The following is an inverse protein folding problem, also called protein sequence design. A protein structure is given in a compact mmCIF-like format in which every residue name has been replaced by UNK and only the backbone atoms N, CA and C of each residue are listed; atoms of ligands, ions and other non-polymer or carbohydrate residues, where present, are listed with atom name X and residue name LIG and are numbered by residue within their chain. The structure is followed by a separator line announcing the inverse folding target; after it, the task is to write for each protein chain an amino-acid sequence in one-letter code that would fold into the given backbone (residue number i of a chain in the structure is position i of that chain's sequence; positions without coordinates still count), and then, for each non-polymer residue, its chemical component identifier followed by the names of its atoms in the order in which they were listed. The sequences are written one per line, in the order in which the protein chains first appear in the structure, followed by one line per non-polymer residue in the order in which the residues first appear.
data_IF_372387440959
#
_entry.id   IF_372387440959
#
_cell.length_a   1.000
_cell.length_b   1.000
_cell.length_c   1.000
_cell.angle_alpha   90.00
_cell.angle_beta   90.00
_cell.angle_gamma   90.00
#
_symmetry.space_group_name_H-M   'P 1'
#
loop_
_entity.id
_entity.type
_entity.pdbx_description
1 polymer ?
#
# COMPACT_ATOMS: atom_id res chain seq x y z
N UNK A 1 3.01 -9.58 -10.37
CA UNK A 1 3.62 -9.23 -8.81
C UNK A 1 4.92 -9.92 -7.92
N UNK A 2 4.74 -11.61 -7.92
CA UNK A 2 5.59 -12.40 -7.24
C UNK A 2 6.92 -12.00 -8.22
N UNK A 3 6.90 -11.86 -9.90
CA UNK A 3 8.27 -11.54 -10.44
C UNK A 3 8.92 -10.17 -10.09
N UNK A 4 7.97 -9.01 -9.81
CA UNK A 4 8.42 -8.20 -9.59
C UNK A 4 9.35 -7.30 -7.73
N UNK A 5 8.00 -8.49 -6.72
CA UNK A 5 8.47 -8.51 -5.45
C UNK A 5 10.30 -9.37 -5.54
N UNK A 6 10.37 -10.42 -6.46
CA UNK A 6 11.46 -10.73 -6.66
C UNK A 6 12.57 -9.63 -6.84
N UNK A 7 12.89 -9.08 -8.24
CA UNK A 7 12.70 -8.22 -8.76
C UNK A 7 13.43 -6.61 -8.30
N UNK A 8 12.30 -6.45 -7.28
CA UNK A 8 12.96 -5.42 -6.69
C UNK A 8 13.34 -5.30 -5.25
N UNK A 9 12.44 -6.18 -4.48
CA UNK A 9 12.46 -6.56 -2.87
C UNK A 9 13.28 -7.97 -2.78
N UNK A 10 14.15 -8.57 -3.76
CA UNK A 10 14.37 -9.95 -3.35
C UNK A 10 13.90 -11.10 -3.00
N UNK A 11 12.39 -11.00 -2.74
CA UNK A 11 11.59 -11.83 -2.50
C UNK A 11 10.52 -12.46 -3.73
N UNK A 12 10.89 -13.87 -3.80
CA UNK A 12 10.92 -14.64 -4.81
C UNK A 12 9.28 -15.26 -4.26
N UNK A 13 8.21 -14.52 -3.92
CA UNK A 13 6.58 -15.06 -3.13
C UNK A 13 5.96 -13.88 -3.71
N UNK A 14 4.68 -13.91 -3.95
CA UNK A 14 3.65 -12.94 -4.26
C UNK A 14 3.38 -12.20 -3.15
N UNK A 15 2.48 -11.08 -3.46
CA UNK A 15 2.46 -9.99 -2.56
C UNK A 15 1.40 -9.46 -2.90
N UNK A 16 0.43 -8.80 -1.92
CA UNK A 16 -0.93 -7.76 -2.27
C UNK A 16 -0.37 -6.14 -2.48
N UNK A 17 1.03 -5.89 -2.37
CA UNK A 17 0.92 -4.55 -2.24
C UNK A 17 2.56 -4.19 -2.60
N UNK A 18 2.97 -3.81 -3.78
CA UNK A 18 4.79 -2.66 -3.65
C UNK A 18 4.32 -1.30 -4.22
N UNK A 19 5.46 -0.79 -3.12
CA UNK A 19 5.62 0.68 -3.34
C UNK A 19 6.53 1.51 -3.81
N UNK A 20 7.09 2.29 -4.67
CA UNK A 20 7.89 2.57 -5.41
C UNK A 20 8.10 4.24 -5.00
N UNK A 21 8.74 4.52 -4.41
CA UNK A 21 8.75 6.28 -4.03
C UNK A 21 9.46 6.53 -5.10
N UNK A 22 8.56 7.77 -5.31
CA UNK A 22 9.37 8.88 -6.55
C UNK A 22 10.18 9.66 -5.99
N UNK A 23 11.18 10.48 -7.07
CA UNK A 23 11.81 11.35 -7.20
C UNK A 23 10.97 12.94 -7.39
N UNK A 24 11.65 14.31 -7.01
CA UNK A 24 11.52 15.48 -7.06
C UNK A 24 11.56 15.41 -8.56
N UNK A 25 10.73 16.09 -9.50
CA UNK A 25 11.02 16.35 -11.04
C UNK A 25 10.95 17.77 -11.38
N UNK A 26 11.68 18.48 -12.46
CA UNK A 26 10.86 19.76 -12.55
C UNK A 26 9.84 19.74 -12.56
N UNK A 27 8.65 19.41 -13.06
CA UNK A 27 7.63 19.06 -13.19
C UNK A 27 6.77 19.15 -12.07
N UNK A 28 7.67 18.88 -11.10
CA UNK A 28 6.77 18.86 -9.59
C UNK A 28 7.41 17.57 -8.70
N UNK A 29 7.01 17.30 -7.31
CA UNK A 29 6.87 16.42 -6.55
C UNK A 29 6.31 15.26 -7.32
N UNK A 30 6.67 14.26 -7.74
CA UNK A 30 6.48 12.52 -7.72
C UNK A 30 6.54 11.68 -6.54
N UNK A 31 5.39 11.95 -5.90
CA UNK A 31 5.25 11.31 -4.76
C UNK A 31 6.01 9.48 -4.71
N UNK A 32 5.61 9.11 -5.89
CA UNK A 32 5.79 7.45 -6.47
C UNK A 32 4.64 6.58 -6.87
N UNK A 33 5.09 5.79 -7.30
CA UNK A 33 4.30 4.29 -7.74
C UNK A 33 3.75 3.36 -7.05
N UNK A 34 2.15 2.78 -6.91
CA UNK A 34 1.40 2.15 -6.06
C UNK A 34 1.38 0.56 -6.89
N UNK A 35 1.46 -0.34 -7.32
CA UNK A 35 1.30 -1.62 -7.77
C UNK A 35 0.52 -2.12 -6.93
N UNK A 36 -0.87 -2.62 -7.16
CA UNK A 36 -1.72 -3.64 -6.56
C UNK A 36 -2.08 -4.60 -7.04
N UNK A 37 -1.76 -5.86 -6.36
CA UNK A 37 -2.52 -7.13 -7.02
C UNK A 37 -3.80 -7.37 -6.39
N UNK A 38 -4.83 -7.36 -7.97
CA UNK A 38 -6.21 -7.43 -7.63
C UNK A 38 -6.55 -8.71 -7.35
N UNK A 39 -5.90 -9.55 -7.71
CA UNK A 39 -6.35 -11.17 -7.00
C UNK A 39 -6.13 -11.77 -6.02
N UNK A 40 -4.78 -10.75 -5.24
CA UNK A 40 -4.74 -11.05 -3.21
C UNK A 40 -5.34 -9.58 -2.80
N UNK A 41 -5.63 -8.55 -3.75
CA UNK A 41 -6.86 -8.09 -3.17
C UNK A 41 -8.24 -9.05 -3.07
N UNK A 42 -8.34 -9.16 -3.98
CA UNK A 42 -9.93 -9.85 -3.74
C UNK A 42 -9.74 -11.28 -3.03
N UNK A 43 -8.69 -11.64 -3.02
CA UNK A 43 -8.34 -12.91 -1.72
C UNK A 43 -8.91 -12.24 -0.31
N UNK A 44 -8.09 -11.68 -0.30
CA UNK A 44 -7.90 -10.61 0.95
C UNK A 44 -9.25 -10.28 1.77
N UNK A 45 -10.75 -9.42 0.21
CA UNK A 45 -11.41 -8.35 0.44
C UNK A 45 -12.39 -10.01 1.04
N UNK A 46 -12.51 -11.39 0.56
CA UNK A 46 -12.96 -12.47 0.76
C UNK A 46 -12.97 -13.05 2.26
N UNK A 47 -11.54 -12.91 2.52
CA UNK A 47 -11.44 -13.72 3.64
C UNK A 47 -11.94 -12.92 5.33
N UNK A 48 -11.76 -11.21 4.59
CA UNK A 48 -12.36 -10.50 5.73
C UNK A 48 -13.67 -10.16 5.83
N UNK A 49 -14.44 -10.20 4.75
CA UNK A 49 -15.84 -10.53 4.63
C UNK A 49 -15.96 -9.00 4.03
N UNK A 50 -15.15 -8.32 3.45
CA UNK A 50 -15.17 -7.11 2.71
C UNK A 50 -15.20 -7.19 1.28
N UNK A 51 -15.55 -5.61 0.90
CA UNK A 51 -15.60 -5.17 -0.40
C UNK A 51 -14.19 -5.06 -1.04
N UNK A 52 -14.33 -5.32 -2.74
CA UNK A 52 -12.99 -5.60 -3.51
C UNK A 52 -12.50 -4.12 -3.50
N UNK A 53 -13.22 -3.22 -3.35
CA UNK A 53 -13.03 -1.45 -3.56
C UNK A 53 -12.40 -0.81 -2.36
N UNK A 54 -12.93 -1.64 -0.88
CA UNK A 54 -12.57 -1.48 0.22
C UNK A 54 -11.15 -1.73 0.39
N UNK A 55 -11.06 -2.50 0.33
CA UNK A 55 -9.35 -3.85 0.11
C UNK A 55 -8.50 -2.73 -0.72
N UNK A 56 -8.68 -2.52 -1.80
CA UNK A 56 -7.93 -1.60 -3.02
C UNK A 56 -7.71 -0.40 -2.21
N UNK A 57 -8.68 0.31 -1.54
CA UNK A 57 -8.51 1.96 -1.07
C UNK A 57 -7.33 1.26 0.08
N UNK A 58 -7.82 0.35 1.03
CA UNK A 58 -7.05 0.14 2.19
C UNK A 58 -5.60 -0.28 1.63
N UNK A 59 -5.35 -1.33 0.73
CA UNK A 59 -3.94 -0.94 -0.15
C UNK A 59 -3.18 0.12 -1.19
N UNK A 60 -4.06 1.29 -1.43
CA UNK A 60 -3.60 2.33 -2.25
C UNK A 60 -3.01 3.32 -0.68
N UNK A 61 -3.58 3.17 0.27
CA UNK A 61 -3.46 4.55 1.37
C UNK A 61 -2.32 3.77 1.82
N UNK A 62 -2.24 2.28 2.23
CA UNK A 62 -0.78 1.62 2.65
C UNK A 62 0.18 2.58 1.56
N UNK A 63 0.45 1.28 0.38
CA UNK A 63 0.97 2.31 -0.85
C UNK A 63 1.72 3.40 -0.63
N UNK A 64 0.49 4.17 -0.40
CA UNK A 64 0.96 5.90 -0.44
C UNK A 64 1.95 6.45 0.45
N UNK A 65 1.74 5.85 1.88
CA UNK A 65 2.31 6.10 3.00
C UNK A 65 3.73 5.45 2.94
N UNK A 66 3.92 4.30 2.52
CA UNK A 66 5.36 3.67 2.02
C UNK A 66 6.17 4.78 0.65
N UNK A 67 5.59 5.12 0.54
CA UNK A 67 5.66 6.44 -1.17
C UNK A 67 6.32 7.80 -0.21
N UNK A 68 5.00 8.50 0.79
CA UNK A 68 5.78 8.84 1.32
C UNK A 68 7.07 9.16 2.82
N UNK A 69 7.58 7.96 2.87
CA UNK A 69 8.55 7.49 3.39
C UNK A 69 8.57 7.23 4.94
N UNK A 70 6.87 6.64 5.25
CA UNK A 70 6.42 5.72 6.71
C UNK A 70 7.90 4.11 6.41
N UNK A 71 7.81 3.79 7.22
CA UNK A 71 7.55 2.48 7.15
C UNK A 71 7.11 1.52 8.39
N UNK A 72 6.56 0.50 8.21
CA UNK A 72 6.10 0.08 9.71
C UNK A 72 6.72 -1.28 10.03
N UNK A 73 7.81 -1.65 9.13
CA UNK A 73 8.58 -2.45 9.50
C UNK A 73 9.97 -1.91 10.48
N UNK A 74 10.06 -0.32 10.47
CA UNK A 74 11.66 0.08 10.59
C UNK A 74 11.25 1.49 12.00
N UNK A 75 10.18 2.12 11.59
CA UNK A 75 9.68 2.92 12.23
C UNK A 75 9.32 2.79 13.72
N UNK A 76 9.25 4.05 14.03
CA UNK A 76 8.35 3.60 16.13
C UNK A 76 6.87 3.31 16.29
N UNK A 77 6.48 2.64 14.90
CA UNK A 77 5.08 3.08 14.67
C UNK A 77 4.09 3.86 14.61
N UNK A 78 4.85 4.79 14.08
CA UNK A 78 4.49 5.95 13.32
C UNK A 78 3.70 6.07 12.33
N UNK A 79 3.65 4.76 11.37
CA UNK A 79 2.94 4.34 10.21
C UNK A 79 1.90 4.16 10.63
N UNK A 80 1.85 2.92 11.39
CA UNK A 80 0.56 2.51 12.10
C UNK A 80 -0.35 3.57 12.41
N UNK A 81 -0.07 4.16 13.25
CA UNK A 81 -0.98 5.31 14.02
C UNK A 81 -1.54 5.76 12.89
N UNK A 82 -0.71 6.72 12.20
CA UNK A 82 -1.05 7.14 10.73
C UNK A 82 -2.11 6.78 10.13
N UNK A 83 -1.70 5.20 9.64
CA UNK A 83 -2.91 4.85 8.61
C UNK A 83 -3.88 4.42 9.65
N UNK A 84 -4.10 4.24 10.51
CA UNK A 84 -5.16 3.87 11.63
C UNK A 84 -6.16 5.36 11.84
N UNK A 85 -5.67 6.36 11.95
CA UNK A 85 -6.55 7.70 11.63
C UNK A 85 -6.73 8.05 10.43
N UNK A 86 -5.97 7.67 9.09
CA UNK A 86 -6.68 8.05 8.06
C UNK A 86 -7.52 7.16 7.49
N UNK A 87 -7.53 5.64 7.93
CA UNK A 87 -8.58 4.80 7.72
C UNK A 87 -9.88 5.07 8.63
N UNK A 88 -9.77 5.35 9.64
CA UNK A 88 -11.20 6.38 10.56
C UNK A 88 -11.92 7.56 9.86
N UNK A 89 -11.00 8.19 9.01
CA UNK A 89 -11.39 9.67 8.59
C UNK A 89 -11.66 9.04 7.36
N UNK A 90 -11.56 8.41 6.24
CA UNK A 90 -11.37 8.18 5.12
C UNK A 90 -12.19 7.03 4.35
N UNK A 91 -11.79 5.90 5.39
CA UNK A 91 -12.41 4.28 5.22
C UNK A 91 -13.11 4.28 5.84
N UNK A 92 -13.61 4.69 7.14
CA UNK A 92 -15.03 4.25 7.61
C UNK A 92 -16.01 4.31 6.48
N UNK A 93 -17.20 3.28 6.00
CA UNK A 93 -18.41 3.36 5.34
C UNK A 93 -19.55 3.71 5.81
N UNK A 94 -19.99 4.73 5.59
CA UNK A 94 -21.12 5.65 6.33
C UNK A 94 -22.43 4.54 6.10
#
# INVERSE_FOLDING_TARGET
MRRWNRDYRGMDRTTDVLSFPGEATPEGPHLGDVAISVPEARRQAEERGESLARELRVLALHGLLHCLGYDHETDQGEMVRLERRLHRRYLTDV
#
